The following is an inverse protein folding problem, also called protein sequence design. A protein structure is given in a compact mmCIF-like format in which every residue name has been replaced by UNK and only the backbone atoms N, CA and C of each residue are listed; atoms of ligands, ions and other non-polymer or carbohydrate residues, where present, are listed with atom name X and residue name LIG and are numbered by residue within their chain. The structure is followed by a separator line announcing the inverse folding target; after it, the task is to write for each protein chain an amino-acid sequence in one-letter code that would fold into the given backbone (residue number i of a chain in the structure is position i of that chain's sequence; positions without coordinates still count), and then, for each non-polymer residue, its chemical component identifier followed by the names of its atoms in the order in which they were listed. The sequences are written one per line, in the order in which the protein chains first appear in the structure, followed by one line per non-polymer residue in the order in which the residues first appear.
data_IF_631820811395
#
_entry.id   IF_631820811395
#
_cell.length_a   1.000
_cell.length_b   1.000
_cell.length_c   1.000
_cell.angle_alpha   90.00
_cell.angle_beta   90.00
_cell.angle_gamma   90.00
#
_symmetry.space_group_name_H-M   'P 1'
#
loop_
_entity.id
_entity.type
_entity.pdbx_description
1 polymer ?
#
# COMPACT_ATOMS: atom_id res chain seq x y z
N UNK A 1 58.45 27.66 -18.21
CA UNK A 1 56.74 28.66 -18.58
C UNK A 1 56.16 27.27 -19.48
N UNK A 2 57.04 26.14 -20.02
CA UNK A 2 56.64 25.24 -21.14
C UNK A 2 55.62 24.02 -20.16
N UNK A 3 55.22 23.86 -18.93
CA UNK A 3 55.31 23.22 -17.63
C UNK A 3 54.07 23.23 -17.54
N UNK A 4 53.88 24.64 -17.41
CA UNK A 4 52.20 25.01 -16.65
C UNK A 4 50.57 25.37 -17.78
N UNK A 5 51.12 25.07 -18.97
CA UNK A 5 50.30 24.77 -19.81
C UNK A 5 49.89 23.42 -20.49
N UNK A 6 50.48 22.42 -20.09
CA UNK A 6 50.23 20.94 -20.31
C UNK A 6 49.29 20.44 -19.04
N UNK A 7 49.24 20.42 -17.61
CA UNK A 7 48.79 20.82 -16.37
C UNK A 7 46.79 21.12 -16.59
N UNK A 8 47.37 22.63 -17.10
CA UNK A 8 45.98 23.42 -17.17
C UNK A 8 44.92 23.01 -18.34
N UNK A 9 45.34 22.29 -19.33
CA UNK A 9 44.83 21.61 -20.39
C UNK A 9 44.43 20.00 -19.80
N UNK A 10 44.85 19.38 -19.03
CA UNK A 10 44.79 18.06 -18.10
C UNK A 10 43.53 18.31 -17.15
N UNK A 11 43.49 19.65 -16.45
CA UNK A 11 42.12 20.04 -15.50
C UNK A 11 41.29 20.20 -16.09
N UNK A 12 40.96 21.23 -17.66
CA UNK A 12 39.89 21.45 -17.87
C UNK A 12 39.38 20.05 -19.10
N UNK A 13 40.23 18.87 -18.96
CA UNK A 13 39.83 17.70 -19.72
C UNK A 13 38.79 16.97 -18.49
N UNK A 14 39.31 16.91 -17.35
CA UNK A 14 39.31 16.28 -16.12
C UNK A 14 37.58 17.15 -15.53
N UNK A 15 37.59 18.05 -15.47
CA UNK A 15 36.36 18.55 -15.19
C UNK A 15 35.37 19.02 -16.54
N UNK A 16 35.42 18.27 -17.70
CA UNK A 16 34.51 18.01 -18.77
C UNK A 16 34.14 16.84 -18.86
N UNK A 17 35.31 15.77 -18.60
CA UNK A 17 34.34 14.55 -17.98
C UNK A 17 33.97 14.00 -17.58
N UNK A 18 33.48 15.13 -15.73
CA UNK A 18 32.78 14.98 -14.82
C UNK A 18 31.16 15.67 -14.95
N UNK A 19 31.27 16.31 -16.25
CA UNK A 19 29.89 17.09 -16.50
C UNK A 19 28.73 16.13 -17.36
N UNK A 20 29.33 14.99 -18.11
CA UNK A 20 28.68 14.35 -18.68
C UNK A 20 27.99 12.98 -17.54
N UNK A 21 28.36 13.02 -16.50
CA UNK A 21 27.73 12.02 -15.60
C UNK A 21 26.16 12.42 -14.86
N UNK A 22 25.19 13.58 -15.24
CA UNK A 22 24.34 13.90 -14.53
C UNK A 22 23.28 14.24 -15.52
N UNK A 23 22.95 13.51 -16.84
CA UNK A 23 22.64 13.28 -17.97
C UNK A 23 21.99 12.17 -18.67
N UNK A 24 21.67 11.46 -17.14
CA UNK A 24 20.87 10.01 -17.26
C UNK A 24 19.95 9.94 -16.18
N UNK A 25 18.73 10.67 -15.80
CA UNK A 25 18.00 10.36 -15.28
C UNK A 25 16.67 10.80 -16.67
N UNK A 26 16.83 10.36 -17.34
CA UNK A 26 15.49 10.29 -18.47
C UNK A 26 14.25 9.33 -17.28
N UNK A 27 13.82 10.36 -16.35
CA UNK A 27 12.57 9.60 -15.47
C UNK A 27 11.27 9.37 -16.67
N UNK A 28 11.41 8.25 -17.74
CA UNK A 28 10.20 7.51 -18.20
C UNK A 28 10.28 6.98 -17.37
N UNK A 29 9.87 6.96 -16.18
CA UNK A 29 8.60 6.05 -15.24
C UNK A 29 7.67 6.09 -15.93
N UNK A 30 7.28 5.31 -16.84
CA UNK A 30 6.11 4.74 -16.89
C UNK A 30 5.77 3.63 -15.93
N UNK A 31 5.12 4.78 -14.89
CA UNK A 31 5.14 4.02 -13.25
C UNK A 31 4.12 2.94 -13.60
N UNK A 32 4.33 2.31 -13.64
CA UNK A 32 3.16 0.78 -13.69
C UNK A 32 1.96 0.97 -12.70
N UNK A 33 1.19 1.13 -12.60
CA UNK A 33 0.18 1.29 -11.34
C UNK A 33 -0.37 0.17 -10.78
N UNK A 34 0.07 -0.05 -9.75
CA UNK A 34 0.51 -1.28 -9.34
C UNK A 34 -0.64 -1.58 -8.22
N UNK A 35 -1.02 -2.57 -7.82
CA UNK A 35 -1.66 -3.02 -6.23
C UNK A 35 -0.64 -2.50 -5.65
N UNK A 36 -1.19 -1.75 -4.68
CA UNK A 36 -0.39 -0.96 -3.12
C UNK A 36 -0.85 -1.22 -2.05
N UNK A 37 -0.50 -2.01 -1.28
CA UNK A 37 -1.06 -1.52 0.14
C UNK A 37 -0.78 -0.03 0.67
N UNK A 38 -2.21 0.28 1.36
CA UNK A 38 -2.55 1.60 1.67
C UNK A 38 -2.36 1.41 3.07
N UNK A 39 -1.16 2.10 3.86
CA UNK A 39 -1.03 2.69 5.12
C UNK A 39 -2.45 2.88 5.85
N UNK A 40 -3.54 2.46 6.54
CA UNK A 40 -4.34 2.84 7.88
C UNK A 40 -3.84 1.73 9.45
N UNK A 41 -4.56 2.70 10.22
CA UNK A 41 -4.04 2.14 11.37
C UNK A 41 -4.56 0.91 11.69
N UNK A 42 -4.09 -0.04 12.17
CA UNK A 42 -4.35 -1.62 11.94
C UNK A 42 -6.16 -1.53 12.85
N UNK A 43 -6.24 -1.60 13.86
CA UNK A 43 -7.54 -1.29 14.59
C UNK A 43 -8.05 0.03 14.38
N UNK A 44 -8.11 0.40 13.22
CA UNK A 44 -8.94 1.88 12.31
C UNK A 44 -10.79 1.28 12.47
N UNK A 45 -12.05 1.91 13.21
CA UNK A 45 -13.30 1.15 12.96
C UNK A 45 -14.30 2.74 12.48
N UNK A 46 -14.69 2.53 11.21
CA UNK A 46 -14.78 3.22 10.73
C UNK A 46 -16.60 2.84 10.54
N UNK A 47 -17.46 3.62 10.54
CA UNK A 47 -19.29 3.57 10.31
C UNK A 47 -19.18 2.84 9.31
N UNK A 48 -19.13 1.71 9.01
CA UNK A 48 -18.98 0.81 7.92
C UNK A 48 -18.99 -0.65 8.36
N UNK A 49 -19.71 -1.27 7.35
CA UNK A 49 -19.94 -2.77 7.85
C UNK A 49 -18.71 -3.67 7.83
N UNK A 50 -18.39 -4.61 9.01
CA UNK A 50 -17.36 -5.32 9.22
C UNK A 50 -17.38 -6.86 8.09
N UNK A 51 -16.86 -6.54 7.72
CA UNK A 51 -15.97 -8.05 6.73
C UNK A 51 -16.97 -7.64 5.45
N UNK A 52 -17.36 -6.46 4.87
CA UNK A 52 -17.74 -6.34 3.39
C UNK A 52 -16.45 -5.04 3.16
N UNK A 53 -16.16 -5.05 1.73
CA UNK A 53 -15.09 -4.10 1.34
C UNK A 53 -15.97 -2.83 1.06
N UNK A 54 -15.48 -1.87 1.05
CA UNK A 54 -15.78 0.04 0.48
C UNK A 54 -15.16 0.18 -0.53
N UNK A 55 -15.44 0.37 -1.92
CA UNK A 55 -14.49 1.07 -2.61
C UNK A 55 -14.67 2.41 -2.61
N UNK A 56 -13.83 3.69 -2.95
CA UNK A 56 -13.26 4.72 -2.69
C UNK A 56 -12.93 5.35 -4.11
N UNK A 57 -13.34 6.23 -4.89
CA UNK A 57 -13.19 6.49 -6.31
C UNK A 57 -12.92 7.71 -6.17
N UNK A 58 -12.82 8.59 -5.57
CA UNK A 58 -12.69 10.03 -5.46
C UNK A 58 -12.41 10.68 -4.00
N UNK A 59 -12.01 12.13 -3.92
CA UNK A 59 -11.64 12.64 -3.22
C UNK A 59 -12.62 13.23 -1.86
N UNK A 60 -14.01 13.08 -2.26
CA UNK A 60 -15.07 13.68 -1.35
C UNK A 60 -15.81 11.98 -0.94
N UNK A 61 -15.74 11.01 -1.20
CA UNK A 61 -15.85 9.76 -1.09
C UNK A 61 -14.72 9.13 0.30
N UNK A 62 -13.24 9.57 0.01
CA UNK A 62 -12.52 9.59 1.24
C UNK A 62 -12.56 10.57 2.26
N UNK A 63 -12.92 11.26 1.79
CA UNK A 63 -12.88 12.35 3.15
C UNK A 63 -14.67 11.91 3.25
N UNK A 64 -15.57 11.57 3.06
CA UNK A 64 -16.72 10.80 3.85
C UNK A 64 -16.28 10.02 4.75
N UNK A 65 -15.46 8.97 3.78
CA UNK A 65 -15.43 7.38 4.62
C UNK A 65 -14.56 7.89 5.80
N UNK A 66 -13.26 8.27 5.86
CA UNK A 66 -12.73 8.45 6.77
C UNK A 66 -12.50 9.60 7.78
N UNK A 67 -13.23 10.81 7.34
CA UNK A 67 -13.80 11.87 8.51
C UNK A 67 -12.60 12.67 9.21
N UNK A 68 -12.18 12.44 10.39
CA UNK A 68 -11.27 12.90 11.11
C UNK A 68 -9.99 12.80 10.79
N UNK A 69 -9.84 11.23 10.48
CA UNK A 69 -8.64 10.42 9.90
C UNK A 69 -7.95 10.72 8.47
N UNK A 70 -8.95 11.40 7.79
CA UNK A 70 -8.49 11.96 6.08
C UNK A 70 -7.77 12.26 6.22
N UNK A 71 -7.63 13.49 7.24
CA UNK A 71 -6.22 14.32 7.78
C UNK A 71 -5.29 13.85 8.29
N UNK A 72 -4.98 12.77 8.37
CA UNK A 72 -3.68 12.00 8.78
C UNK A 72 -3.42 10.81 8.24
N UNK A 73 -4.04 10.72 7.21
CA UNK A 73 -3.91 9.55 5.95
C UNK A 73 -2.97 10.11 4.55
N UNK A 74 -2.16 9.39 4.17
CA UNK A 74 -1.48 9.66 2.95
C UNK A 74 -2.28 10.33 2.09
N UNK A 75 -1.95 11.49 1.63
CA UNK A 75 -3.03 11.37 -0.20
C UNK A 75 -2.96 10.47 -1.22
N UNK A 76 -4.33 10.06 -1.62
CA UNK A 76 -4.61 9.61 -2.70
C UNK A 76 -4.43 10.34 -4.19
N UNK A 77 -3.90 9.70 -5.17
CA UNK A 77 -4.20 9.99 -6.36
C UNK A 77 -4.91 9.88 -6.76
N UNK A 78 -6.07 10.19 -7.01
CA UNK A 78 -7.34 9.28 -7.65
C UNK A 78 -7.92 9.40 -9.03
N UNK A 79 -6.80 10.06 -9.59
CA UNK A 79 -6.72 9.87 -11.05
C UNK A 79 -6.12 8.50 -11.56
N UNK A 80 -4.48 8.12 -10.80
CA UNK A 80 -4.25 7.11 -10.83
C UNK A 80 -4.83 5.91 -10.34
N UNK A 81 -5.39 5.97 -9.11
CA UNK A 81 -6.04 4.41 -8.17
C UNK A 81 -7.64 4.97 -7.45
N UNK A 82 -8.28 4.27 -7.18
CA UNK A 82 -9.01 3.84 -6.24
C UNK A 82 -8.48 2.84 -5.26
N UNK A 83 -9.27 3.58 -4.20
CA UNK A 83 -9.02 2.84 -3.09
C UNK A 83 -9.78 1.72 -1.95
N UNK A 84 -9.51 0.65 -1.72
CA UNK A 84 -9.98 -0.30 -1.15
C UNK A 84 -9.94 -0.57 0.64
N UNK A 85 -11.14 -0.62 1.08
CA UNK A 85 -11.15 -0.20 2.16
C UNK A 85 -11.95 -1.35 3.48
N UNK A 86 -11.61 -2.19 4.26
CA UNK A 86 -11.88 -3.12 4.69
C UNK A 86 -11.93 -3.39 6.07
N UNK A 87 -12.99 -3.90 7.10
CA UNK A 87 -12.63 -3.90 8.18
C UNK A 87 -13.32 -4.86 9.13
N UNK A 88 -12.91 -5.48 10.11
CA UNK A 88 -13.78 -6.52 10.86
C UNK A 88 -13.02 -6.51 12.44
N UNK A 89 -13.39 -8.20 13.32
CA UNK A 89 -12.95 -8.14 14.10
C UNK A 89 -12.65 -9.90 14.52
N UNK A 90 -12.20 -10.31 15.25
CA UNK A 90 -11.86 -11.77 15.77
C UNK A 90 -12.30 -11.82 16.99
N UNK A 91 -13.03 -12.60 17.68
CA UNK A 91 -13.51 -13.15 19.13
C UNK A 91 -12.22 -13.74 19.55
N UNK A 92 -11.30 -13.79 19.54
CA UNK A 92 -9.74 -14.32 19.50
C UNK A 92 -8.94 -13.22 19.62
N UNK A 93 -7.69 -13.76 20.38
CA UNK A 93 -6.47 -13.08 20.05
C UNK A 93 -5.69 -13.23 18.67
N UNK A 94 -5.70 -12.45 17.76
CA UNK A 94 -4.84 -12.80 16.40
C UNK A 94 -2.81 -12.69 16.92
N UNK A 95 -2.60 -14.01 16.41
CA UNK A 95 -1.21 -13.91 16.65
C UNK A 95 -0.70 -14.15 14.51
N UNK A 96 -1.55 -14.34 13.89
CA UNK A 96 -0.66 -13.69 12.64
C UNK A 96 -2.45 -13.13 11.84
N UNK A 97 -1.87 -12.22 11.11
CA UNK A 97 -2.96 -11.37 10.43
C UNK A 97 -2.19 -11.66 8.50
N UNK A 98 -2.58 -11.73 8.17
CA UNK A 98 -2.49 -11.55 6.57
C UNK A 98 -3.74 -11.16 5.55
N UNK A 99 -3.12 -9.70 4.75
CA UNK A 99 -3.97 -9.69 3.56
C UNK A 99 -3.63 -9.22 2.54
N UNK A 100 -4.42 -9.77 1.11
CA UNK A 100 -3.77 -8.90 -0.06
C UNK A 100 -4.85 -9.05 -1.08
N UNK A 101 -4.77 -8.62 -2.11
CA UNK A 101 -5.70 -8.35 -3.24
C UNK A 101 -5.38 -9.98 -4.04
N UNK A 102 -6.64 -10.56 -4.40
CA UNK A 102 -6.05 -11.45 -5.44
C UNK A 102 -7.44 -10.62 -6.95
N UNK A 103 -6.17 -11.04 -7.88
CA UNK A 103 -6.96 -10.91 -9.24
C UNK A 103 -5.88 -9.50 -9.84
N UNK A 104 -5.58 -9.72 -10.88
CA UNK A 104 -4.25 -8.74 -11.79
C UNK A 104 -5.38 -7.86 -12.33
N UNK A 105 -6.90 -7.65 -12.81
CA UNK A 105 -7.99 -7.19 -13.38
C UNK A 105 -9.18 -7.19 -12.49
N UNK A 106 -9.68 -6.30 -12.71
CA UNK A 106 -11.28 -6.62 -12.03
C UNK A 106 -12.21 -7.74 -12.10
N UNK A 107 -12.90 -7.88 -11.95
CA UNK A 107 -13.22 -8.49 -10.27
C UNK A 107 -12.07 -8.05 -8.96
N UNK A 108 -11.45 -7.65 -8.66
CA UNK A 108 -10.51 -8.03 -7.47
C UNK A 108 -11.56 -8.65 -6.19
N UNK A 109 -10.67 -9.66 -5.34
CA UNK A 109 -10.89 -9.62 -4.26
C UNK A 109 -9.87 -9.62 -3.09
N UNK A 110 -10.38 -8.85 -1.67
CA UNK A 110 -9.80 -8.70 -0.85
C UNK A 110 -9.58 -10.07 0.40
N UNK A 111 -8.71 -10.57 0.00
CA UNK A 111 -8.61 -12.01 0.63
C UNK A 111 -8.05 -11.26 2.31
N UNK A 112 -8.60 -11.45 3.34
CA UNK A 112 -8.08 -11.61 4.92
C UNK A 112 -7.93 -13.16 5.68
N UNK A 113 -6.76 -13.13 5.89
CA UNK A 113 -6.48 -14.45 6.89
C UNK A 113 -6.08 -14.32 7.97
N UNK A 114 -6.85 -14.65 9.26
CA UNK A 114 -6.82 -14.24 10.74
C UNK A 114 -6.30 -15.98 11.03
N UNK A 115 -5.23 -15.66 11.70
CA UNK A 115 -4.66 -17.16 13.12
C UNK A 115 -5.12 -16.39 14.28
N UNK A 116 -6.01 -17.71 14.92
CA UNK A 116 -6.13 -16.89 16.36
C UNK A 116 -5.63 -17.87 17.37
N UNK A 117 -5.45 -17.41 18.28
CA UNK A 117 -4.87 -18.19 19.90
C UNK A 117 -6.28 -18.83 20.39
N UNK A 118 -6.28 -19.20 21.52
CA UNK A 118 -7.57 -19.51 22.45
C UNK A 118 -7.80 -18.30 24.02
N UNK A 119 -7.06 -17.39 23.76
CA UNK A 119 -7.35 -15.73 24.22
C UNK A 119 -8.51 -15.39 24.30
N UNK A 120 -9.74 -15.09 24.86
CA UNK A 120 -10.75 -14.46 24.86
C UNK A 120 -10.22 -12.73 24.86
N UNK A 121 -9.78 -12.73 23.94
CA UNK A 121 -9.66 -11.33 23.30
C UNK A 121 -10.19 -10.32 22.09
N UNK A 122 -10.99 -10.00 22.90
CA UNK A 122 -11.44 -9.12 20.90
C UNK A 122 -10.74 -8.42 20.35
N UNK A 123 -10.16 -8.62 19.18
CA UNK A 123 -9.32 -7.73 18.46
C UNK A 123 -10.25 -7.33 16.99
N UNK A 124 -9.87 -5.54 16.86
CA UNK A 124 -9.94 -4.85 15.79
C UNK A 124 -9.08 -5.06 14.90
N UNK A 125 -9.26 -5.10 13.57
CA UNK A 125 -8.86 -5.03 12.11
C UNK A 125 -8.96 -4.29 11.47
N UNK A 126 -8.52 -3.74 10.37
CA UNK A 126 -8.28 -2.60 9.49
C UNK A 126 -7.40 -3.02 8.31
N UNK A 127 -7.83 -3.12 7.11
CA UNK A 127 -6.97 -2.92 5.54
C UNK A 127 -7.63 -2.11 4.84
N UNK A 128 -6.42 -1.67 4.01
CA UNK A 128 -6.92 -0.64 2.54
C UNK A 128 -5.75 -1.34 1.62
N UNK A 129 -5.97 -1.01 0.55
CA UNK A 129 -5.55 -1.19 -1.02
C UNK A 129 -5.74 -0.29 -2.02
N UNK A 130 -4.54 0.30 -2.78
CA UNK A 130 -4.70 1.04 -3.93
C UNK A 130 -5.09 0.05 -4.84
N UNK A 131 -5.76 0.16 -5.69
CA UNK A 131 -6.25 -0.63 -6.93
C UNK A 131 -5.83 0.36 -8.18
N UNK A 132 -5.40 -0.32 -9.13
CA UNK A 132 -5.57 0.97 -10.39
C UNK A 132 -6.72 1.46 -10.82
N UNK A 133 -6.78 2.38 -11.31
CA UNK A 133 -8.06 3.37 -11.65
C UNK A 133 -8.75 2.93 -12.42
N UNK A 134 -10.40 2.39 -12.75
CA UNK A 134 -10.50 1.75 -13.44
C UNK A 134 -12.22 2.02 -13.13
N UNK A 135 -13.02 2.40 -13.73
CA UNK A 135 -14.73 2.51 -13.81
C UNK A 135 -15.53 1.43 -13.58
N UNK A 136 -15.08 0.35 -13.88
CA UNK A 136 -15.24 -1.44 -13.80
C UNK A 136 -15.12 -1.90 -12.55
N UNK A 137 -13.84 -1.34 -11.16
CA UNK A 137 -13.70 -1.79 -10.71
C UNK A 137 -14.60 -2.28 -9.81
N UNK A 138 -14.81 -3.31 -9.15
CA UNK A 138 -15.90 -3.88 -8.54
C UNK A 138 -14.83 -5.36 -7.57
N UNK A 139 -14.71 -5.25 -5.97
CA UNK A 139 -14.24 -6.03 -5.21
C UNK A 139 -15.13 -6.68 -4.24
N UNK A 140 -14.62 -7.98 -3.51
CA UNK A 140 -15.47 -8.47 -2.88
C UNK A 140 -14.59 -9.18 -2.10
N UNK A 141 -15.05 -9.25 -0.76
CA UNK A 141 -13.87 -10.03 0.45
C UNK A 141 -14.13 -11.58 0.77
N UNK A 142 -13.42 -11.99 0.56
CA UNK A 142 -13.49 -13.27 1.95
C UNK A 142 -12.75 -13.08 2.94
N UNK A 143 -12.86 -13.24 4.20
CA UNK A 143 -12.56 -13.39 5.16
C UNK A 143 -12.16 -15.04 6.07
N UNK A 144 -11.19 -15.42 5.96
CA UNK A 144 -10.69 -16.56 6.36
C UNK A 144 -10.14 -16.70 8.14
N UNK A 145 -10.67 -17.53 9.11
CA UNK A 145 -10.00 -17.57 10.21
C UNK A 145 -9.86 -19.08 10.25
N UNK A 146 -8.97 -19.29 10.81
CA UNK A 146 -8.23 -20.44 11.31
C UNK A 146 -7.60 -20.42 13.27
N UNK A 147 -7.81 -21.60 13.89
CA UNK A 147 -7.09 -21.42 15.29
C UNK A 147 -5.42 -22.01 15.01
N UNK A 148 -4.64 -21.02 15.65
CA UNK A 148 -3.41 -21.83 15.22
C UNK A 148 -2.74 -22.69 16.17
N UNK A 149 -2.20 -23.61 15.64
CA UNK A 149 -2.12 -25.09 16.24
C UNK A 149 -1.47 -24.89 17.56
N UNK A 150 -1.74 -25.74 18.44
CA UNK A 150 -1.28 -25.42 19.89
C UNK A 150 0.34 -26.26 19.26
N UNK A 151 1.53 -25.39 19.25
CA UNK A 151 2.88 -25.78 19.57
C UNK A 151 3.04 -26.79 20.81
N UNK A 152 2.96 -28.18 20.03
CA UNK A 152 3.42 -28.98 20.88
C UNK A 152 5.27 -29.18 21.28
N UNK A 153 5.71 -28.34 21.99
CA UNK A 153 6.96 -27.97 22.39
C UNK A 153 6.62 -28.92 23.06
N UNK A 154 7.52 -30.47 22.94
CA UNK A 154 8.24 -31.14 23.86
C UNK A 154 9.63 -30.78 24.16
#
# INVERSE_FOLDING_TARGET
MKTMRKTLRFLVYSMLAMACLFTACSDDDDDAVTIVQYPVPERMQLSVADNEPVLVKNETEFNDLFGSYASQLPKVDFNKYDLVYGQGGSSHGVVNFESRIDGAEPPYRLVVHIQQNLTHEYVRWAVAYLLPKNDNNQVTMAVSVEMAEASSGF
#
